data_IF_217451430761
#
_entry.id   IF_217451430761
#
_cell.length_a   1.000
_cell.length_b   1.000
_cell.length_c   1.000
_cell.angle_alpha   90.00
_cell.angle_beta   90.00
_cell.angle_gamma   90.00
#
_symmetry.space_group_name_H-M   'P 1'
#
loop_
_entity.id
_entity.type
_entity.pdbx_description
1 polymer ?
#
# COMPACT_ATOMS: atom_id res chain seq x y z
N UNK A 1 -8.11 5.78 -14.83
CA UNK A 1 -7.21 4.59 -15.58
C UNK A 1 -5.58 4.46 -15.01
N UNK A 2 -4.93 5.82 -15.07
CA UNK A 2 -3.60 5.63 -15.35
C UNK A 2 -3.31 6.54 -13.74
N UNK A 3 -4.12 7.09 -12.90
CA UNK A 3 -4.31 7.53 -11.70
C UNK A 3 -4.04 6.35 -10.83
N UNK A 4 -4.54 5.37 -10.54
CA UNK A 4 -5.27 4.37 -10.11
C UNK A 4 -3.86 3.75 -9.78
N UNK A 5 -3.19 3.27 -11.20
CA UNK A 5 -1.95 2.58 -11.39
C UNK A 5 -0.81 3.44 -10.57
N UNK A 6 -0.58 4.21 -11.01
CA UNK A 6 0.31 5.42 -10.65
C UNK A 6 0.22 5.71 -9.05
N UNK A 7 -1.11 5.33 -8.28
CA UNK A 7 -1.47 5.37 -6.39
C UNK A 7 -0.94 3.66 -6.42
N UNK A 8 -1.50 2.74 -7.00
CA UNK A 8 -0.98 1.50 -6.85
C UNK A 8 0.65 0.90 -6.93
N UNK A 9 1.09 1.62 -7.60
CA UNK A 9 2.67 2.20 -7.70
C UNK A 9 3.14 2.28 -6.50
N UNK A 10 2.77 4.05 -6.06
CA UNK A 10 3.39 4.65 -5.46
C UNK A 10 3.61 3.71 -3.61
N UNK A 11 2.07 3.52 -3.43
CA UNK A 11 1.92 2.42 -2.40
C UNK A 11 2.71 1.37 -1.70
N UNK A 12 2.81 0.74 -2.99
CA UNK A 12 3.29 -0.50 -3.02
C UNK A 12 5.71 -0.55 -3.22
N UNK A 13 5.40 0.61 -3.32
CA UNK A 13 6.76 0.77 -3.63
C UNK A 13 8.32 -0.75 -2.55
N UNK A 14 7.59 0.02 -1.18
CA UNK A 14 8.20 -0.62 0.38
C UNK A 14 8.02 -2.07 -0.02
N UNK A 15 6.80 -2.81 -0.35
CA UNK A 15 6.51 -3.97 -0.85
C UNK A 15 7.53 -4.55 -1.73
N UNK A 16 7.26 -3.24 -2.97
CA UNK A 16 8.25 -3.99 -3.94
C UNK A 16 9.81 -4.32 -3.61
N UNK A 17 10.31 -3.63 -2.74
CA UNK A 17 11.69 -3.59 -2.43
C UNK A 17 11.91 -4.67 -1.32
N UNK A 18 11.06 -5.11 -0.80
CA UNK A 18 10.71 -6.41 0.17
C UNK A 18 11.11 -7.54 -0.67
N UNK A 19 10.09 -7.48 -1.94
CA UNK A 19 9.95 -8.60 -2.54
C UNK A 19 11.28 -9.02 -3.92
N UNK A 20 11.89 -7.75 -3.85
CA UNK A 20 13.39 -8.17 -4.77
C UNK A 20 14.38 -9.13 -3.36
N UNK A 21 14.28 -8.86 -2.49
CA UNK A 21 15.32 -9.39 -1.40
C UNK A 21 14.63 -10.84 -1.80
N UNK A 22 13.34 -11.48 -1.53
CA UNK A 22 12.86 -12.99 -1.69
C UNK A 22 12.45 -13.32 -2.85
N UNK A 23 12.68 -12.42 -4.18
CA UNK A 23 11.76 -13.30 -5.20
C UNK A 23 12.86 -14.17 -5.76
N UNK A 24 14.19 -13.78 -5.50
CA UNK A 24 15.51 -14.76 -6.28
C UNK A 24 15.53 -16.21 -5.46
N UNK A 25 14.72 -16.31 -4.44
CA UNK A 25 14.88 -17.92 -3.78
C UNK A 25 13.88 -18.68 -3.68
N UNK A 26 12.83 -18.18 -4.73
CA UNK A 26 11.69 -19.10 -5.00
C UNK A 26 10.91 -19.28 -6.39
N UNK A 27 10.16 -19.89 -6.66
CA UNK A 27 9.82 -20.12 -7.74
C UNK A 27 8.55 -18.74 -8.25
N UNK A 28 8.59 -18.20 -9.59
CA UNK A 28 7.48 -16.97 -9.63
C UNK A 28 6.15 -17.15 -8.97
N UNK A 29 5.99 -18.45 -8.93
CA UNK A 29 4.28 -18.61 -8.45
C UNK A 29 4.11 -18.77 -6.91
N UNK A 30 5.48 -18.47 -6.25
CA UNK A 30 5.55 -18.69 -4.27
C UNK A 30 5.05 -16.76 -4.13
N UNK A 31 5.97 -15.66 -4.84
CA UNK A 31 5.94 -14.54 -4.45
C UNK A 31 4.55 -14.22 -5.32
N UNK A 32 3.98 -14.94 -6.45
CA UNK A 32 2.89 -14.28 -6.79
C UNK A 32 1.60 -14.41 -6.23
N UNK A 33 1.48 -15.65 -5.79
CA UNK A 33 0.03 -16.00 -4.65
C UNK A 33 0.34 -15.58 -3.41
N UNK A 34 1.66 -14.94 -2.52
CA UNK A 34 1.98 -14.93 -1.34
C UNK A 34 1.29 -13.17 -1.57
N UNK A 35 1.93 -12.41 -3.26
CA UNK A 35 1.80 -10.95 -2.84
C UNK A 35 0.14 -10.75 -3.13
N UNK A 36 -0.25 -11.40 -3.89
CA UNK A 36 -1.85 -11.07 -4.64
C UNK A 36 -3.02 -11.38 -3.20
N UNK A 37 -2.82 -12.49 -2.72
CA UNK A 37 -3.26 -12.37 -1.52
C UNK A 37 -3.21 -11.67 -0.13
N UNK A 38 -1.87 -11.09 -0.01
CA UNK A 38 -1.74 -10.01 0.86
C UNK A 38 -2.29 -8.49 0.63
N UNK A 39 -2.47 -8.44 -0.92
CA UNK A 39 -2.36 -6.92 -1.36
C UNK A 39 -4.42 -7.45 -1.51
N UNK A 40 -4.71 -8.54 -1.85
CA UNK A 40 -6.23 -8.48 -1.78
C UNK A 40 -7.05 -8.43 -0.07
N UNK A 41 -6.49 -8.93 0.45
CA UNK A 41 -6.82 -9.40 1.52
C UNK A 41 -6.99 -7.45 2.21
N UNK A 42 -5.59 -6.44 2.20
CA UNK A 42 -5.44 -5.22 3.00
C UNK A 42 -6.33 -4.66 1.93
N UNK A 43 -7.13 -4.65 0.55
CA UNK A 43 -7.86 -4.19 -0.19
C UNK A 43 -8.96 -4.36 0.42
N UNK A 44 -9.82 -5.31 0.65
CA UNK A 44 -10.72 -5.81 1.27
C UNK A 44 -10.50 -5.17 2.71
N UNK A 45 -10.00 -5.12 3.69
CA UNK A 45 -10.15 -4.38 5.04
C UNK A 45 -10.26 -3.08 4.84
N UNK A 46 -9.29 -2.48 3.77
CA UNK A 46 -9.80 -0.92 3.57
C UNK A 46 -11.22 -0.41 2.87
N UNK A 47 -11.07 -1.49 1.95
CA UNK A 47 -12.94 -1.23 1.56
C UNK A 47 -13.77 -1.19 3.19
N UNK A 48 -13.74 -2.30 3.77
CA UNK A 48 -15.04 -2.44 4.83
C UNK A 48 -14.83 -1.25 5.87
N UNK A 49 -13.25 -1.23 6.20
CA UNK A 49 -13.26 -0.18 7.12
C UNK A 49 -13.60 1.34 6.49
N UNK A 50 -13.23 1.33 5.30
CA UNK A 50 -13.61 3.20 4.91
C UNK A 50 -15.02 2.83 4.81
N UNK A 51 -15.63 1.96 4.18
CA UNK A 51 -17.64 1.98 4.07
C UNK A 51 -17.88 2.04 5.32
N UNK A 52 -17.56 1.22 6.21
CA UNK A 52 -17.97 1.18 7.73
C UNK A 52 -18.04 2.99 8.68
N UNK A 53 -16.87 3.02 8.39
CA UNK A 53 -16.55 4.88 8.91
C UNK A 53 -17.26 5.68 8.20
N UNK A 54 -17.61 6.07 6.87
CA UNK A 54 -18.34 6.87 6.09
C UNK A 54 -19.75 6.55 6.34
N UNK A 55 -20.28 5.47 6.87
CA UNK A 55 -21.95 5.09 7.17
C UNK A 55 -22.21 5.39 8.59
N UNK A 56 -21.21 5.41 9.36
CA UNK A 56 -21.22 5.68 10.60
C UNK A 56 -21.05 6.77 11.28
N UNK A 57 -20.11 7.34 10.68
CA UNK A 57 -19.09 8.69 10.83
C UNK A 57 -18.96 9.73 9.38
N UNK A 58 -19.03 11.91 9.69
CA UNK A 58 -19.10 11.76 8.54
C UNK A 58 -17.68 11.81 8.00
N UNK A 59 -17.81 12.09 6.33
CA UNK A 59 -16.25 11.50 5.21
C UNK A 59 -15.10 12.48 5.95
N UNK A 60 -15.37 13.64 7.16
CA UNK A 60 -13.84 14.34 7.29
C UNK A 60 -13.13 13.71 8.14
N UNK A 61 -13.95 12.36 9.14
CA UNK A 61 -13.14 11.35 9.96
C UNK A 61 -12.15 10.99 9.05
N UNK A 62 -12.16 10.57 7.86
CA UNK A 62 -11.17 9.24 7.01
C UNK A 62 -9.87 10.56 6.61
N UNK A 63 -10.00 11.65 6.50
CA UNK A 63 -8.89 12.69 6.99
C UNK A 63 -7.74 12.41 7.94
N UNK A 64 -8.07 11.55 8.86
CA UNK A 64 -7.46 11.29 9.94
C UNK A 64 -6.18 10.76 9.35
N UNK A 65 -6.42 9.67 8.70
CA UNK A 65 -5.50 8.65 8.17
C UNK A 65 -4.29 9.44 7.40
N UNK A 66 -5.08 10.47 6.72
CA UNK A 66 -3.06 11.42 6.68
C UNK A 66 -2.34 12.00 7.36
N UNK A 67 -2.94 11.85 8.74
CA UNK A 67 -2.25 12.44 10.08
C UNK A 67 -0.83 10.57 10.25
N UNK A 68 -1.53 9.95 10.05
CA UNK A 68 -1.44 8.68 10.04
C UNK A 68 0.23 8.25 9.28
N UNK A 69 -0.16 8.67 7.92
CA UNK A 69 0.75 8.91 6.56
C UNK A 69 2.08 9.79 6.92
N UNK A 70 1.58 10.95 7.63
CA UNK A 70 2.54 11.89 8.28
C UNK A 70 3.41 11.63 8.88
N UNK A 71 3.35 10.41 10.10
CA UNK A 71 4.05 10.06 11.48
C UNK A 71 4.80 9.34 10.48
N UNK A 72 3.92 8.37 9.72
CA UNK A 72 5.11 7.24 9.31
C UNK A 72 5.60 7.68 8.18
N UNK A 73 5.42 8.98 7.75
CA UNK A 73 6.96 9.18 6.52
C UNK A 73 7.97 9.87 7.67
N UNK A 74 8.13 9.98 8.74
CA UNK A 74 9.48 10.17 9.48
C UNK A 74 9.25 9.27 10.38
N UNK A 75 8.94 8.00 10.78
CA UNK A 75 9.58 6.59 11.32
C UNK A 75 10.53 5.98 10.59
N UNK A 76 11.34 5.66 10.77
CA UNK A 76 12.32 3.90 10.37
C UNK A 76 11.79 3.11 11.04
N UNK A 77 11.45 2.37 9.77
CA UNK A 77 10.76 0.87 10.37
C UNK A 77 11.72 -0.08 9.89
N UNK A 78 12.22 -0.92 11.36
CA UNK A 78 13.30 -1.70 11.14
C UNK A 78 12.53 -3.66 11.00
N UNK A 79 12.27 -4.04 10.04
CA UNK A 79 11.17 -5.26 9.91
C UNK A 79 11.49 -6.18 9.59
N UNK A 80 11.77 -7.05 11.31
CA UNK A 80 12.16 -8.62 11.34
C UNK A 80 11.25 -9.76 10.43
N UNK A 81 11.96 -10.06 9.64
CA UNK A 81 11.04 -11.16 8.60
C UNK A 81 10.74 -12.48 9.50
N UNK A 82 9.69 -12.87 9.75
CA UNK A 82 8.98 -13.83 10.26
C UNK A 82 9.69 -15.15 9.90
N UNK A 83 10.02 -16.23 10.96
CA UNK A 83 10.78 -17.56 10.05
C UNK A 83 9.13 -18.35 10.07
N UNK A 84 9.16 -18.92 8.77
CA UNK A 84 8.02 -20.04 8.28
C UNK A 84 8.47 -20.63 7.54
N UNK A 85 7.94 -22.14 7.61
CA UNK A 85 8.03 -23.11 6.36
C UNK A 85 7.83 -23.04 5.08
N UNK A 86 6.47 -21.99 5.01
CA UNK A 86 6.20 -22.24 4.31
C UNK A 86 5.91 -21.13 3.16
N UNK A 87 6.88 -20.90 2.34
CA UNK A 87 7.19 -19.74 1.36
C UNK A 87 5.84 -18.74 1.00
N UNK A 88 4.89 -19.34 0.55
CA UNK A 88 3.73 -18.71 -0.03
C UNK A 88 3.22 -17.72 1.56
N UNK A 89 3.03 -18.51 2.84
CA UNK A 89 2.60 -17.99 3.78
C UNK A 89 3.43 -16.49 4.37
N UNK A 90 4.95 -17.31 4.14
CA UNK A 90 5.91 -16.12 4.59
C UNK A 90 5.86 -15.06 3.27
N UNK A 91 5.64 -15.40 2.54
CA UNK A 91 5.37 -13.83 1.55
C UNK A 91 4.02 -13.02 1.68
N UNK A 92 3.51 -13.95 2.25
CA UNK A 92 1.54 -13.14 2.51
C UNK A 92 1.98 -12.19 3.82
N UNK A 93 3.20 -13.02 4.83
CA UNK A 93 2.85 -12.25 6.01
C UNK A 93 4.04 -10.87 5.94
N UNK A 94 5.04 -10.73 4.99
CA UNK A 94 5.96 -10.31 5.01
C UNK A 94 4.98 -8.68 4.37
N UNK A 95 4.47 -9.17 2.91
CA UNK A 95 3.46 -8.09 2.53
C UNK A 95 2.11 -7.43 3.04
N UNK A 96 1.82 -8.61 4.06
CA UNK A 96 0.66 -7.97 5.09
C UNK A 96 1.64 -7.08 6.65
N UNK A 97 2.53 -7.48 6.86
CA UNK A 97 3.08 -6.66 7.86
C UNK A 97 3.82 -5.06 7.18
N UNK A 98 4.19 -4.97 6.23
CA UNK A 98 4.60 -4.13 5.34
C UNK A 98 3.13 -3.10 5.03
N UNK A 99 2.05 -3.69 4.00
CA UNK A 99 0.81 -2.94 3.62
C UNK A 99 0.19 -2.58 5.23
N UNK A 100 0.57 -1.89 6.01
CA UNK A 100 -0.23 -1.42 6.89
C UNK A 100 -0.68 0.91 6.54
N UNK A 101 0.62 0.59 5.79
CA UNK A 101 0.37 2.12 5.40
C UNK A 101 -0.35 1.96 4.40
N UNK A 102 -0.60 1.37 3.22
CA UNK A 102 -1.88 0.86 2.43
C UNK A 102 -3.10 1.12 2.79
N UNK A 103 -3.55 0.64 4.12
CA UNK A 103 -4.53 0.66 4.99
C UNK A 103 -4.89 2.22 4.95
N UNK A 104 -4.06 2.80 5.46
CA UNK A 104 -4.32 4.46 5.66
C UNK A 104 -4.26 5.28 4.28
N UNK A 105 -4.27 4.68 3.08
CA UNK A 105 -4.61 5.19 1.56
C UNK A 105 -6.02 4.54 1.11
N UNK A 106 -6.07 3.45 1.49
CA UNK A 106 -7.60 2.38 0.94
C UNK A 106 -8.99 2.98 1.95
N UNK A 107 -8.84 3.52 2.87
CA UNK A 107 -9.60 3.71 4.04
C UNK A 107 -10.43 4.77 3.70
N UNK A 108 -9.44 6.39 3.33
CA UNK A 108 -10.16 7.41 2.98
C UNK A 108 -10.80 7.40 1.14
N UNK A 109 -9.90 6.50 0.43
CA UNK A 109 -10.37 6.36 -0.76
C UNK A 109 -11.34 5.67 -1.24
N UNK A 110 -11.37 4.52 -0.36
CA UNK A 110 -12.53 3.43 -0.72
C UNK A 110 -13.98 4.10 -0.01
N UNK A 111 -13.72 4.85 1.15
CA UNK A 111 -15.63 5.86 1.42
C UNK A 111 -16.42 5.63 0.94
N UNK A 112 -16.08 7.03 -0.12
CA UNK A 112 -17.17 7.61 -0.83
C UNK A 112 -17.27 6.65 -2.37
N UNK A 113 -16.28 5.85 -2.56
CA UNK A 113 -16.60 4.99 -4.11
C UNK A 113 -17.79 4.00 -3.72
N UNK A 114 -18.53 4.36 -5.19
CA UNK A 114 -19.64 3.03 -5.77
C UNK A 114 -18.74 1.96 -5.68
N UNK A 115 -19.79 0.72 -5.39
CA UNK A 115 -18.85 -0.37 -5.52
C UNK A 115 -18.86 -0.85 -6.90
N UNK A 116 -19.29 -0.38 -8.28
CA UNK A 116 -18.69 -0.59 -9.84
C UNK A 116 -17.41 -0.21 -9.82
N UNK A 117 -16.94 1.41 -9.25
CA UNK A 117 -15.63 1.93 -9.39
C UNK A 117 -14.82 0.85 -8.20
N UNK A 118 -15.48 0.09 -7.23
CA UNK A 118 -14.74 -0.36 -5.91
C UNK A 118 -13.94 -1.94 -6.82
N UNK A 119 -15.54 -2.39 -7.65
CA UNK A 119 -14.99 -3.94 -8.34
C UNK A 119 -14.03 -3.32 -9.38
N UNK A 120 -14.03 -2.27 -10.29
CA UNK A 120 -12.94 -1.79 -11.29
C UNK A 120 -11.50 -1.66 -10.63
N UNK A 121 -11.30 -0.79 -9.24
CA UNK A 121 -10.14 -1.16 -8.58
C UNK A 121 -9.61 -1.97 -7.90
N UNK A 122 -10.71 -3.68 -7.44
CA UNK A 122 -10.14 -4.71 -7.59
C UNK A 122 -9.12 -5.12 -8.60
N UNK A 123 -10.00 -5.75 -10.16
CA UNK A 123 -9.71 -5.95 -11.37
C UNK A 123 -8.34 -5.39 -11.50
N UNK A 124 -8.35 -4.02 -11.91
CA UNK A 124 -7.10 -3.06 -11.86
C UNK A 124 -5.75 -3.73 -11.09
N UNK A 125 -6.04 -3.14 -9.72
CA UNK A 125 -4.93 -4.22 -8.53
C UNK A 125 -4.76 -5.49 -8.61
N UNK A 126 -5.76 -5.96 -9.17
CA UNK A 126 -5.21 -7.80 -9.37
C UNK A 126 -3.79 -7.86 -10.05
N UNK A 127 -4.86 -7.17 -11.44
CA UNK A 127 -3.78 -7.32 -12.57
C UNK A 127 -2.50 -6.40 -12.82
N UNK A 128 -2.40 -5.12 -12.02
CA UNK A 128 -0.94 -4.62 -11.74
C UNK A 128 -0.17 -5.38 -10.92
N UNK A 129 -0.87 -6.35 -9.62
CA UNK A 129 -0.47 -6.97 -8.85
C UNK A 129 0.33 -8.33 -9.41
N UNK A 130 -0.19 -9.22 -10.47
CA UNK A 130 0.78 -10.05 -11.27
C UNK A 130 1.62 -9.34 -12.18
N UNK A 131 1.78 -8.16 -12.96
CA UNK A 131 2.44 -7.60 -13.69
C UNK A 131 3.41 -6.79 -12.64
N UNK A 132 3.04 -6.53 -11.67
CA UNK A 132 4.54 -6.21 -11.02
C UNK A 132 5.39 -7.05 -10.22
N UNK A 133 4.80 -8.41 -10.06
CA UNK A 133 5.88 -9.81 -9.76
C UNK A 133 6.54 -10.00 -10.52
N UNK A 134 6.05 -9.78 -12.52
CA UNK A 134 6.81 -10.40 -13.82
C UNK A 134 8.03 -9.25 -13.56
N UNK A 135 7.53 -7.57 -13.31
CA UNK A 135 8.78 -6.73 -13.72
C UNK A 135 9.94 -6.54 -12.31
N UNK A 136 9.37 -7.19 -10.75
CA UNK A 136 10.15 -7.38 -9.80
C UNK A 136 11.08 -8.12 -9.98
N UNK A 137 11.07 -9.19 -11.09
CA UNK A 137 11.61 -10.55 -11.09
C UNK A 137 12.66 -10.12 -12.07
N UNK A 138 12.20 -9.55 -13.29
CA UNK A 138 13.08 -8.87 -14.22
C UNK A 138 13.93 -7.59 -13.81
N UNK A 139 13.81 -6.78 -12.53
CA UNK A 139 14.62 -6.00 -12.21
C UNK A 139 15.56 -6.73 -11.27
N UNK A 140 15.32 -7.84 -10.44
CA UNK A 140 16.11 -8.36 -9.95
C UNK A 140 17.22 -9.31 -10.26
N UNK A 141 16.99 -9.29 -11.27
CA UNK A 141 18.40 -9.88 -12.77
C UNK A 141 19.32 -8.71 -12.28
N UNK A 142 19.11 -7.19 -12.71
CA UNK A 142 19.48 -6.10 -13.11
C UNK A 142 20.19 -5.33 -11.87
N UNK A 143 21.55 -5.84 -11.38
CA UNK A 143 22.19 -5.38 -10.53
C UNK A 143 22.30 -3.49 -10.42
N UNK A 144 22.37 -2.96 -11.25
CA UNK A 144 22.26 -1.27 -10.89
C UNK A 144 20.90 -1.03 -10.91
N UNK A 145 20.02 -1.68 -11.09
CA UNK A 145 18.70 -1.43 -10.89
C UNK A 145 18.11 -1.31 -9.03
N UNK A 146 18.45 -2.65 -9.05
CA UNK A 146 18.48 -3.37 -7.34
C UNK A 146 19.13 -2.52 -6.83
N UNK A 147 20.22 -2.01 -7.29
CA UNK A 147 20.56 -0.76 -5.70
C UNK A 147 20.08 0.47 -5.65
N UNK A 148 19.55 0.93 -7.05
CA UNK A 148 19.47 2.32 -6.88
C UNK A 148 18.10 1.96 -6.25
N UNK A 149 17.36 1.08 -6.33
CA UNK A 149 15.94 0.62 -5.52
C UNK A 149 15.92 0.43 -4.34
N UNK A 150 17.13 -0.11 -3.63
CA UNK A 150 17.81 -0.21 -2.11
C UNK A 150 17.86 0.93 -1.71
N UNK A 151 18.82 1.45 -2.45
CA UNK A 151 19.49 2.81 -1.87
C UNK A 151 18.12 4.17 -1.63
N UNK A 152 17.62 4.11 -2.76
CA UNK A 152 16.58 5.29 -2.49
C UNK A 152 15.18 5.03 -2.41
N UNK A 153 14.85 3.58 -2.23
CA UNK A 153 13.33 3.23 -1.99
C UNK A 153 12.56 3.59 -0.83
N UNK A 154 13.29 3.53 0.51
CA UNK A 154 13.19 4.39 1.62
C UNK A 154 12.76 5.65 1.37
N UNK A 155 13.92 6.16 0.57
CA UNK A 155 13.55 7.85 0.42
C UNK A 155 12.22 8.27 -0.47
N UNK A 156 11.59 7.52 -1.43
CA UNK A 156 10.75 7.82 -2.28
C UNK A 156 9.25 7.28 -1.34
N UNK A 157 9.64 6.23 -0.53
CA UNK A 157 8.31 6.04 0.16
C UNK A 157 7.75 6.94 1.47
N UNK A 158 9.13 7.36 1.53
CA UNK A 158 8.50 8.77 2.82
C UNK A 158 8.19 9.80 2.11
N UNK A 159 8.48 10.43 0.78
CA UNK A 159 8.37 11.28 -0.04
C UNK A 159 6.58 11.11 -0.19
N UNK A 160 6.17 9.64 -0.53
CA UNK A 160 5.09 9.60 -1.25
C UNK A 160 3.92 9.73 0.11
N UNK A 161 4.48 9.34 1.12
CA UNK A 161 3.95 9.49 2.47
C UNK A 161 3.19 10.52 3.01
N UNK A 162 4.75 11.48 2.53
CA UNK A 162 4.40 13.04 3.06
C UNK A 162 3.25 13.79 2.44
N UNK A 163 3.51 13.20 1.19
CA UNK A 163 2.61 13.91 -0.47
C UNK A 163 0.81 13.59 -0.07
N UNK A 164 1.00 12.24 0.12
CA UNK A 164 -0.51 11.77 0.27
C UNK A 164 -0.74 11.90 1.34
N UNK A 165 -0.36 12.17 2.43
CA UNK A 165 -0.71 12.63 4.14
C UNK A 165 -1.34 14.02 4.05
N UNK A 166 -0.65 15.13 3.29
CA UNK A 166 -1.53 16.47 3.22
C UNK A 166 -1.89 16.32 2.58
N UNK A 167 -2.47 15.40 1.06
CA UNK A 167 -3.42 15.27 -0.04
C UNK A 167 -4.33 15.15 1.01
N UNK A 168 -4.52 13.91 1.77
CA UNK A 168 -6.02 13.51 2.42
C UNK A 168 -6.25 14.12 3.35
N UNK A 169 -5.29 14.86 4.17
CA UNK A 169 -5.57 16.32 5.12
C UNK A 169 -6.24 17.37 4.51
N UNK A 170 -5.63 18.39 2.73
CA UNK A 170 -6.66 18.91 2.91
C UNK A 170 -8.07 18.73 2.22
N UNK A 171 -7.84 17.40 1.67
CA UNK A 171 -9.05 17.28 0.67
C UNK A 171 -10.29 16.78 1.28
N UNK A 172 -9.77 16.12 2.76
CA UNK A 172 -11.03 15.58 3.13
C UNK A 172 -11.37 17.18 4.25
N UNK A 173 -10.57 18.16 4.21
CA UNK A 173 -10.91 19.49 5.08
C UNK A 173 -11.00 19.18 7.09
N UNK A 174 -10.32 18.20 6.78
CA UNK A 174 -10.49 17.82 8.88
C UNK A 174 -9.88 18.89 9.48
N UNK A 175 -8.96 19.72 9.28
CA UNK A 175 -8.42 21.14 9.98
C UNK A 175 -8.95 21.70 9.68
N UNK A 176 -10.76 21.77 8.74
CA UNK A 176 -11.77 22.54 9.18
C UNK A 176 -12.78 22.58 10.19
N UNK A 177 -12.89 21.63 9.95
CA UNK A 177 -13.69 20.66 11.05
C UNK A 177 -13.24 20.44 12.72
N UNK A 178 -11.86 20.33 12.60
CA UNK A 178 -11.03 20.22 14.03
C UNK A 178 -10.96 22.04 14.95
N UNK A 179 -10.92 23.12 13.57
CA UNK A 179 -11.11 24.29 14.77
C UNK A 179 -12.28 24.88 14.14
N UNK A 180 -13.27 24.25 13.71
CA UNK A 180 -14.70 24.96 13.99
C UNK A 180 -15.33 24.28 15.91
N UNK A 181 -14.92 23.15 16.08
CA UNK A 181 -14.84 22.19 17.52
C UNK A 181 -14.12 23.30 18.56
N UNK A 182 -13.04 24.14 18.30
CA UNK A 182 -12.54 24.36 19.48
C UNK A 182 -12.67 26.20 19.60
#
# INVERSE_FOLDING_TARGET
MLAIIMVYVGINIDTFIALLFVIRRYRILTPMVGFILAETVLWIIGVVLGKTITTIFPDWITGLMGFVLLYLAFRSDDQEVQETKNGILKIFLLCLSLGGDNLAIYIPWAGPLHMSAILLITVVFLVSSVISIYLIKLISNLRPLTFVLEKYGSYCTRIIYFCAGLYIIFNSRVLEHIAALL
#
